data_IF_330166705986
#
_entry.id   IF_330166705986
#
_cell.length_a   1.000
_cell.length_b   1.000
_cell.length_c   1.000
_cell.angle_alpha   90.00
_cell.angle_beta   90.00
_cell.angle_gamma   90.00
#
_symmetry.space_group_name_H-M   'P 1'
#
loop_
_entity.id
_entity.type
_entity.pdbx_description
1 polymer ?
#
# COMPACT_ATOMS: atom_id res chain seq x y z
N UNK A 1 -9.63 -0.87 -14.66
CA UNK A 1 -9.63 0.89 -14.65
C UNK A 1 -7.81 1.46 -15.29
N UNK A 2 -8.01 2.03 -16.63
CA UNK A 2 -6.48 2.31 -16.83
C UNK A 2 -6.32 3.62 -16.73
N UNK A 3 -7.03 4.48 -15.67
CA UNK A 3 -7.14 5.55 -15.02
C UNK A 3 -6.86 5.98 -13.55
N UNK A 4 -6.96 4.33 -13.38
CA UNK A 4 -6.29 4.66 -11.67
C UNK A 4 -4.81 5.05 -10.88
N UNK A 5 -4.84 5.13 -9.75
CA UNK A 5 -3.40 5.70 -9.64
C UNK A 5 -3.09 5.58 -8.47
N UNK A 6 -2.27 4.69 -8.33
CA UNK A 6 -1.29 4.24 -6.75
C UNK A 6 -0.32 4.79 -6.45
N UNK A 7 -0.47 5.24 -5.12
CA UNK A 7 0.88 5.40 -4.20
C UNK A 7 0.70 5.80 -2.78
N UNK A 8 1.95 6.16 -2.33
CA UNK A 8 1.90 6.19 -1.00
C UNK A 8 2.35 7.61 -0.31
N UNK A 9 1.89 8.30 -1.00
CA UNK A 9 2.10 9.57 -1.10
C UNK A 9 2.73 10.55 0.90
N UNK A 10 2.54 9.49 1.95
CA UNK A 10 2.81 10.13 2.90
C UNK A 10 4.00 10.96 3.49
N UNK A 11 5.36 10.35 3.11
CA UNK A 11 6.26 11.38 2.93
C UNK A 11 6.72 12.37 2.47
N UNK A 12 5.48 12.45 1.04
CA UNK A 12 5.75 14.20 0.87
C UNK A 12 5.02 14.71 1.96
N UNK A 13 4.77 14.83 2.70
CA UNK A 13 3.48 15.32 3.55
C UNK A 13 4.30 14.93 5.01
N UNK A 14 5.31 14.59 5.32
CA UNK A 14 6.30 13.90 6.44
C UNK A 14 5.63 13.58 7.68
N UNK A 15 4.83 12.59 6.80
CA UNK A 15 4.11 11.71 7.58
C UNK A 15 4.43 10.10 6.98
N UNK A 16 4.20 9.36 8.85
CA UNK A 16 4.97 8.17 8.31
C UNK A 16 4.12 7.53 7.79
N UNK A 17 4.22 6.76 6.80
CA UNK A 17 3.23 5.05 6.35
C UNK A 17 2.71 4.35 7.40
N UNK A 18 1.88 4.64 8.05
CA UNK A 18 1.63 3.21 8.91
C UNK A 18 0.39 2.09 8.37
N UNK A 19 0.21 1.18 9.11
CA UNK A 19 -0.37 -0.10 8.57
C UNK A 19 -0.35 -0.80 8.30
N UNK A 20 1.39 -1.23 8.91
CA UNK A 20 2.06 -2.38 8.14
C UNK A 20 2.64 -2.00 6.66
N UNK A 21 2.15 -0.51 6.50
CA UNK A 21 2.25 -0.12 4.36
C UNK A 21 3.65 -0.87 4.43
N UNK A 22 5.19 -0.22 4.70
CA UNK A 22 6.12 -0.49 4.93
C UNK A 22 6.57 -2.20 4.88
N UNK A 23 6.48 -2.63 5.46
CA UNK A 23 6.42 -4.81 5.52
C UNK A 23 6.01 -4.80 4.39
N UNK A 24 4.14 -4.45 4.36
CA UNK A 24 3.44 -5.62 2.79
C UNK A 24 3.72 -4.83 1.97
N UNK A 25 4.38 -3.71 1.80
CA UNK A 25 4.33 -3.37 0.54
C UNK A 25 6.06 -4.10 -0.54
N UNK A 26 6.89 -4.37 0.59
CA UNK A 26 8.05 -5.10 0.27
C UNK A 26 7.76 -6.84 0.45
N UNK A 27 6.60 -7.13 1.02
CA UNK A 27 6.47 -8.29 0.41
C UNK A 27 5.75 -8.61 -0.86
N UNK A 28 5.13 -7.56 -1.01
CA UNK A 28 4.05 -7.59 -2.08
C UNK A 28 4.80 -7.48 -3.82
N UNK A 29 5.67 -6.65 -3.86
CA UNK A 29 6.69 -5.97 -5.02
C UNK A 29 7.96 -6.14 -5.11
N UNK A 30 8.47 -6.59 -3.76
CA UNK A 30 9.81 -6.32 -3.62
C UNK A 30 10.67 -5.14 -3.27
N UNK A 31 11.87 -5.13 -2.82
CA UNK A 31 12.21 -4.27 -1.95
C UNK A 31 12.69 -3.10 -2.60
N UNK A 32 13.11 -3.28 -4.11
CA UNK A 32 13.10 -1.88 -4.58
C UNK A 32 12.31 -1.23 -5.26
N UNK A 33 10.72 -2.34 -5.29
CA UNK A 33 10.01 -1.68 -6.07
C UNK A 33 9.13 -0.71 -4.66
N UNK A 34 9.48 -1.05 -3.55
CA UNK A 34 8.77 -0.62 -2.58
C UNK A 34 9.24 0.37 -1.78
N UNK A 35 10.64 0.19 -2.02
CA UNK A 35 11.71 1.57 -1.38
C UNK A 35 11.42 2.81 -2.52
N UNK A 36 11.54 2.86 -3.98
CA UNK A 36 11.03 3.59 -4.92
C UNK A 36 9.69 4.33 -4.93
N UNK A 37 8.76 3.56 -4.49
CA UNK A 37 7.34 3.91 -4.12
C UNK A 37 7.23 4.90 -2.41
N UNK A 38 7.80 4.25 -1.83
CA UNK A 38 7.82 4.63 -0.91
C UNK A 38 8.72 6.10 -0.30
N UNK A 39 9.74 6.15 -0.74
CA UNK A 39 10.72 7.14 -0.68
C UNK A 39 10.51 8.39 -1.29
N UNK A 40 10.62 7.98 -2.64
CA UNK A 40 9.49 9.11 -3.86
C UNK A 40 8.46 9.78 -3.43
N UNK A 41 7.49 8.75 -3.08
CA UNK A 41 6.02 9.48 -3.09
C UNK A 41 5.71 9.68 -4.27
N UNK A 42 6.12 9.12 -5.31
CA UNK A 42 5.74 9.28 -6.64
C UNK A 42 4.06 8.28 -6.71
N UNK A 43 3.08 8.64 -7.40
CA UNK A 43 2.33 8.40 -8.06
C UNK A 43 2.55 7.26 -9.21
N UNK A 44 2.10 6.05 -9.58
CA UNK A 44 2.11 5.50 -10.95
C UNK A 44 0.73 4.50 -11.50
N UNK A 45 0.82 4.88 -12.60
CA UNK A 45 -0.07 4.32 -13.18
C UNK A 45 -0.83 2.43 -12.71
N UNK A 46 -1.94 2.10 -13.48
CA UNK A 46 -2.25 0.82 -13.59
C UNK A 46 -1.77 -0.27 -14.30
N UNK A 47 -0.73 0.74 -15.47
CA UNK A 47 0.00 -0.62 -16.06
C UNK A 47 1.17 -0.89 -15.44
N UNK A 48 2.05 0.02 -14.67
CA UNK A 48 2.95 -0.10 -13.99
C UNK A 48 2.31 -0.86 -12.70
N UNK A 49 1.71 -0.35 -11.94
CA UNK A 49 1.06 -1.40 -10.71
C UNK A 49 1.14 -2.81 -11.08
N UNK A 50 0.68 -3.24 -12.48
CA UNK A 50 0.32 -4.65 -12.86
C UNK A 50 1.31 -5.04 -12.90
N UNK A 51 2.25 -4.44 -13.42
CA UNK A 51 4.07 -5.06 -14.15
C UNK A 51 4.71 -4.66 -12.79
N UNK A 52 4.33 -4.54 -11.64
CA UNK A 52 5.60 -5.07 -10.40
C UNK A 52 4.33 -5.93 -9.59
N UNK A 53 3.38 -6.04 -9.49
CA UNK A 53 2.46 -7.20 -9.04
C UNK A 53 1.66 -6.42 -7.94
N UNK A 54 2.05 -5.17 -8.26
CA UNK A 54 0.65 -4.28 -6.99
C UNK A 54 -1.09 -5.18 -7.35
N UNK A 55 -1.21 -5.00 -8.58
CA UNK A 55 -2.35 -5.75 -9.05
C UNK A 55 -2.17 -6.91 -9.38
N UNK A 56 -3.37 -8.09 -9.74
CA UNK A 56 -3.24 -8.87 -10.53
C UNK A 56 -3.62 -8.97 -12.15
N UNK A 57 -5.04 -7.76 -12.04
CA UNK A 57 -5.15 -7.61 -13.43
C UNK A 57 -5.63 -6.33 -13.97
N UNK A 58 -5.71 -5.87 -15.08
CA UNK A 58 -6.18 -4.82 -15.51
C UNK A 58 -7.63 -5.33 -16.17
N UNK A 59 -8.38 -4.68 -16.24
CA UNK A 59 -9.82 -5.03 -16.95
C UNK A 59 -10.32 -3.47 -17.35
N UNK A 60 -10.86 -3.66 -18.78
CA UNK A 60 -11.43 -2.52 -19.15
C UNK A 60 -12.52 -1.94 -18.13
N UNK A 61 -12.80 -0.48 -18.69
CA UNK A 61 -13.95 0.31 -17.17
C UNK A 61 -15.06 -0.49 -18.10
N UNK A 62 -15.90 -0.59 -16.84
CA UNK A 62 -17.53 -1.34 -16.35
C UNK A 62 -17.43 -2.42 -16.42
N UNK A 63 -16.60 -3.84 -16.28
CA UNK A 63 -15.96 -4.68 -16.73
C UNK A 63 -15.63 -5.31 -14.94
N UNK A 64 -14.84 -4.34 -14.63
CA UNK A 64 -14.11 -4.28 -12.84
C UNK A 64 -15.37 -5.55 -11.72
N UNK A 65 -16.32 -5.38 -11.80
CA UNK A 65 -17.48 -5.57 -11.34
C UNK A 65 -17.89 -7.22 -11.39
N UNK A 66 -18.30 -7.37 -12.92
CA UNK A 66 -17.94 -8.95 -13.29
C UNK A 66 -16.90 -9.43 -13.02
N UNK A 67 -15.61 -9.01 -13.65
CA UNK A 67 -14.37 -9.71 -13.24
C UNK A 67 -14.28 -10.09 -11.50
N UNK A 68 -14.61 -9.35 -10.92
CA UNK A 68 -14.96 -9.33 -9.53
C UNK A 68 -15.30 -10.74 -8.47
N UNK A 69 -16.68 -10.49 -9.64
CA UNK A 69 -18.07 -11.54 -9.52
C UNK A 69 -17.16 -13.07 -9.84
N UNK A 70 -16.91 -13.35 -11.15
CA UNK A 70 -16.56 -14.57 -11.63
C UNK A 70 -15.28 -14.82 -10.59
N UNK A 71 -14.20 -14.40 -10.61
CA UNK A 71 -13.05 -14.47 -9.79
C UNK A 71 -13.68 -15.06 -8.21
N UNK A 72 -14.50 -14.16 -7.77
CA UNK A 72 -15.32 -14.62 -6.53
C UNK A 72 -15.69 -16.12 -6.31
N UNK A 73 -16.54 -16.56 -7.35
CA UNK A 73 -17.42 -17.61 -8.00
C UNK A 73 -15.95 -19.28 -8.15
N UNK A 74 -14.76 -18.54 -8.78
CA UNK A 74 -13.82 -19.64 -8.76
C UNK A 74 -13.00 -19.77 -7.40
N UNK A 75 -13.26 -19.25 -6.98
CA UNK A 75 -12.74 -19.03 -5.58
C UNK A 75 -13.60 -20.24 -4.66
N UNK A 76 -14.85 -19.78 -4.43
CA UNK A 76 -16.14 -20.30 -4.12
C UNK A 76 -16.19 -21.74 -4.51
N UNK A 77 -16.18 -22.20 -5.93
CA UNK A 77 -15.99 -23.54 -6.15
C UNK A 77 -14.83 -24.02 -5.56
N UNK A 78 -13.81 -24.05 -5.01
CA UNK A 78 -12.99 -24.92 -4.57
C UNK A 78 -13.36 -24.78 -2.84
N UNK A 79 -12.88 -26.02 -2.35
CA UNK A 79 -13.14 -26.44 -1.26
C UNK A 79 -12.92 -25.15 0.05
N UNK A 80 -14.22 -25.29 0.80
CA UNK A 80 -13.72 -24.06 1.66
C UNK A 80 -12.86 -23.92 2.92
N UNK A 81 -12.53 -25.10 2.99
CA UNK A 81 -11.66 -25.80 4.36
C UNK A 81 -10.37 -25.29 3.63
N UNK A 82 -10.26 -25.46 2.59
CA UNK A 82 -8.59 -25.97 1.86
C UNK A 82 -8.22 -24.16 1.57
N UNK A 83 -9.70 -23.25 1.37
CA UNK A 83 -9.01 -22.13 0.68
C UNK A 83 -9.01 -21.62 2.38
N UNK A 84 -9.33 -21.89 3.29
CA UNK A 84 -9.55 -20.62 4.41
C UNK A 84 -8.18 -21.26 5.07
N UNK A 85 -7.44 -22.61 4.99
CA UNK A 85 -6.51 -23.12 5.66
C UNK A 85 -5.01 -21.96 5.10
N UNK A 86 -5.08 -21.71 4.04
CA UNK A 86 -4.20 -21.38 2.61
C UNK A 86 -4.19 -19.78 3.12
N UNK A 87 -5.48 -19.49 3.19
CA UNK A 87 -5.50 -18.10 3.45
C UNK A 87 -5.01 -17.87 4.80
N UNK A 88 -5.85 -18.53 5.74
CA UNK A 88 -4.68 -18.37 7.42
C UNK A 88 -3.45 -18.32 6.98
N UNK A 89 -2.99 -18.87 6.55
CA UNK A 89 -1.17 -19.33 6.70
C UNK A 89 -0.63 -18.32 6.12
N UNK A 90 -0.96 -17.87 4.86
CA UNK A 90 -0.55 -16.90 4.03
C UNK A 90 -0.74 -15.51 4.68
N UNK A 91 -1.79 -15.10 5.23
CA UNK A 91 -2.21 -13.45 5.43
C UNK A 91 -1.59 -13.69 6.85
N UNK A 92 -1.67 -14.76 7.81
CA UNK A 92 -1.39 -14.71 9.04
C UNK A 92 -0.07 -14.55 9.34
N UNK A 93 0.67 -15.54 8.76
CA UNK A 93 2.54 -15.17 8.45
C UNK A 93 2.95 -13.30 8.26
N UNK A 94 2.23 -12.81 7.17
CA UNK A 94 2.50 -11.29 6.41
C UNK A 94 1.89 -10.20 8.17
N UNK A 95 0.66 -10.51 8.48
CA UNK A 95 0.14 -9.80 9.82
C UNK A 95 1.12 -10.11 10.63
N UNK A 96 1.43 -11.07 11.46
CA UNK A 96 2.50 -11.30 12.20
C UNK A 96 3.90 -10.71 12.00
N UNK A 97 4.63 -10.75 10.85
CA UNK A 97 5.23 -9.85 10.52
C UNK A 97 5.57 -8.40 10.74
N UNK A 98 3.90 -7.71 10.26
CA UNK A 98 3.79 -6.33 10.81
C UNK A 98 3.28 -5.92 11.84
N UNK A 99 2.61 -7.00 12.75
CA UNK A 99 2.74 -6.79 14.29
C UNK A 99 4.39 -6.64 14.81
N UNK A 100 5.06 -7.68 14.40
CA UNK A 100 6.15 -7.76 15.23
C UNK A 100 7.10 -6.25 15.36
N UNK A 101 6.72 -5.29 13.97
CA UNK A 101 6.96 -4.37 13.95
C UNK A 101 6.20 -3.35 14.37
N UNK A 102 5.03 -3.14 14.97
CA UNK A 102 3.75 -2.12 15.19
C UNK A 102 4.36 -1.64 16.17
N UNK A 103 4.86 -1.37 17.28
CA UNK A 103 6.36 -0.77 18.14
C UNK A 103 7.55 0.22 17.28
N UNK A 104 7.86 -0.28 16.68
CA UNK A 104 8.89 0.56 16.31
C UNK A 104 8.24 1.44 15.11
N UNK A 105 6.97 0.99 14.47
CA UNK A 105 6.18 1.67 13.41
C UNK A 105 5.86 3.03 14.36
N UNK A 106 5.15 2.68 15.47
CA UNK A 106 4.62 3.77 16.16
C UNK A 106 6.01 4.86 16.69
N UNK A 107 7.10 4.33 17.05
CA UNK A 107 7.64 4.97 17.47
C UNK A 107 8.59 5.91 16.27
N UNK A 108 8.57 5.43 15.12
CA UNK A 108 9.03 6.38 14.30
C UNK A 108 7.89 7.38 13.58
N UNK A 109 6.73 6.93 13.59
CA UNK A 109 5.52 7.85 13.56
C UNK A 109 5.59 9.28 14.16
N UNK A 110 5.60 8.89 15.79
CA UNK A 110 5.57 9.86 16.72
C UNK A 110 7.17 10.97 16.68
N UNK A 111 7.97 10.32 16.38
CA UNK A 111 9.22 11.40 16.11
C UNK A 111 9.07 11.94 14.96
N UNK A 112 8.31 11.55 13.84
CA UNK A 112 8.10 12.16 12.44
C UNK A 112 7.09 13.45 12.62
N UNK A 113 6.31 13.13 13.74
CA UNK A 113 4.91 13.83 14.19
C UNK A 113 5.76 14.93 14.81
N UNK A 114 6.68 14.66 15.86
CA UNK A 114 7.24 15.62 16.68
C UNK A 114 8.26 16.80 15.40
N UNK A 115 8.31 16.33 14.55
CA UNK A 115 9.29 17.03 13.87
C UNK A 115 8.77 18.54 13.65
N UNK A 116 9.47 19.57 13.20
CA UNK A 116 8.95 20.71 12.03
C UNK A 116 8.71 20.21 10.98
N UNK A 117 9.22 19.71 10.47
CA UNK A 117 8.56 19.12 8.83
C UNK A 117 7.42 18.93 9.11
N UNK A 118 6.89 18.16 9.89
CA UNK A 118 5.08 17.62 10.22
C UNK A 118 4.41 18.83 10.10
N UNK A 119 4.86 19.44 10.78
CA UNK A 119 3.50 20.85 10.74
C UNK A 119 3.96 21.58 8.98
N UNK A 120 5.29 21.80 8.57
CA UNK A 120 5.16 22.36 7.49
C UNK A 120 3.98 21.39 6.31
N UNK A 121 4.28 20.12 6.76
CA UNK A 121 4.07 19.16 5.56
C UNK A 121 2.68 19.20 5.71
N UNK A 122 1.57 19.54 6.70
CA UNK A 122 0.24 19.76 7.45
C UNK A 122 -0.07 20.95 6.74
N UNK A 123 0.32 21.79 6.75
CA UNK A 123 0.20 23.53 6.38
C UNK A 123 0.30 22.62 4.80
N UNK A 124 1.72 22.78 4.07
CA UNK A 124 1.48 22.59 2.38
C UNK A 124 0.19 21.94 1.73
N UNK A 125 0.04 20.63 2.41
CA UNK A 125 -1.39 19.88 2.17
C UNK A 125 -2.54 20.53 2.28
N UNK A 126 -2.97 21.41 3.22
CA UNK A 126 -4.19 22.00 3.50
C UNK A 126 -4.16 23.43 2.58
N UNK A 127 -3.03 23.96 1.85
CA UNK A 127 -2.97 25.44 1.21
C UNK A 127 -3.05 24.43 -0.26
N UNK A 128 -2.89 23.69 -0.23
CA UNK A 128 -2.32 22.53 -1.70
C UNK A 128 -0.87 23.59 -2.47
N UNK A 129 -0.16 23.50 -2.01
CA UNK A 129 1.05 24.13 -2.18
C UNK A 129 1.95 23.22 -2.12
N UNK A 130 3.33 23.13 -2.85
CA UNK A 130 4.25 22.45 -2.33
C UNK A 130 5.27 22.45 -1.07
N UNK A 131 5.37 21.70 -0.08
CA UNK A 131 6.20 21.84 1.04
C UNK A 131 7.58 22.70 0.85
N UNK A 132 8.14 22.92 1.77
CA UNK A 132 9.49 23.70 1.70
C UNK A 132 10.26 22.64 3.37
N UNK A 133 11.08 21.85 3.36
CA UNK A 133 11.89 21.27 3.69
C UNK A 133 13.43 21.74 4.15
N UNK A 134 13.91 22.24 5.12
CA UNK A 134 15.35 22.82 5.01
C UNK A 134 15.80 21.72 5.96
#
# INVERSE_FOLDING_TARGET
MPEARFGLPEVKWSIYPFGGATIKLIQQIGYVHAMDLLLTARLIDAAEAARLGLVNRLVPQGELMRWAIETAEMIAANSPSAVQAVKRQVSGTIADHALTREALEQQLGDEVRASLHFTEGIAAFREERKPHYE
#
